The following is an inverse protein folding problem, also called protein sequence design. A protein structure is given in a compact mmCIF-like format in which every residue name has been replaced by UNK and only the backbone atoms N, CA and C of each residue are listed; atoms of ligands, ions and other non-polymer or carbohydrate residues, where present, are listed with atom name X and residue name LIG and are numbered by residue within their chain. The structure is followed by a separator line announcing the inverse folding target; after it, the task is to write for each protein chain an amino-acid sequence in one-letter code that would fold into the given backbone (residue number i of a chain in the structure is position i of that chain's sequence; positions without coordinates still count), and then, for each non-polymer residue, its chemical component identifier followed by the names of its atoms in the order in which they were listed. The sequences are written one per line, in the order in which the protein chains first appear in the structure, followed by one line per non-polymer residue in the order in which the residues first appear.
data_IF_308951074576
#
_entry.id   IF_308951074576
#
_cell.length_a   1.000
_cell.length_b   1.000
_cell.length_c   1.000
_cell.angle_alpha   90.00
_cell.angle_beta   90.00
_cell.angle_gamma   90.00
#
_symmetry.space_group_name_H-M   'P 1'
#
loop_
_entity.id
_entity.type
_entity.pdbx_description
1 polymer ?
#
# COMPACT_ATOMS: atom_id res chain seq x y z
N UNK A 1 -8.87 -15.22 5.48
CA UNK A 1 -8.12 -14.49 6.93
C UNK A 1 -7.05 -14.90 7.15
N UNK A 2 -6.59 -16.17 8.19
CA UNK A 2 -5.45 -16.66 8.31
C UNK A 2 -4.58 -17.10 7.83
N UNK A 3 -4.86 -18.73 6.81
CA UNK A 3 -4.23 -18.41 5.56
C UNK A 3 -3.60 -17.15 4.91
N UNK A 4 -4.12 -16.43 3.93
CA UNK A 4 -3.63 -15.16 3.55
C UNK A 4 -2.65 -14.49 4.04
N UNK A 5 -2.75 -14.28 5.43
CA UNK A 5 -1.87 -12.84 6.47
C UNK A 5 -0.86 -13.63 6.93
N UNK A 6 -1.09 -14.78 7.06
CA UNK A 6 0.21 -16.45 7.75
C UNK A 6 1.18 -16.09 6.53
N UNK A 7 0.38 -16.41 5.35
CA UNK A 7 1.33 -16.69 3.61
C UNK A 7 2.28 -15.28 3.59
N UNK A 8 1.59 -13.91 4.13
CA UNK A 8 2.24 -12.89 4.09
C UNK A 8 1.67 -11.93 3.13
N UNK A 9 0.35 -12.11 3.42
CA UNK A 9 -0.49 -11.09 2.04
C UNK A 9 -0.96 -9.92 3.44
N UNK A 10 -0.29 -8.88 3.48
CA UNK A 10 -0.85 -7.73 3.87
C UNK A 10 -1.70 -7.06 3.50
N UNK A 11 -1.89 -7.06 2.63
CA UNK A 11 -3.08 -6.44 2.01
C UNK A 11 -4.45 -6.94 1.00
N UNK A 12 -5.62 -6.94 1.52
CA UNK A 12 -6.53 -7.41 0.29
C UNK A 12 -6.97 -6.21 -0.63
N UNK A 13 -7.02 -6.52 -1.90
CA UNK A 13 -7.59 -6.10 -2.88
C UNK A 13 -9.14 -6.12 -2.82
N UNK A 14 -10.23 -5.95 -2.45
CA UNK A 14 -11.82 -5.90 -2.12
C UNK A 14 -11.91 -5.68 -0.67
N UNK A 15 -12.48 -6.58 -0.52
CA UNK A 15 -13.65 -6.88 1.48
C UNK A 15 -13.55 -7.81 2.04
N UNK A 16 -13.10 -8.75 1.73
CA UNK A 16 -12.37 -9.58 2.14
C UNK A 16 -11.95 -9.98 3.80
N UNK A 17 -10.87 -9.40 4.13
CA UNK A 17 -10.52 -8.92 5.20
C UNK A 17 -11.11 -7.60 5.90
N UNK A 18 -11.74 -6.69 5.95
CA UNK A 18 -12.62 -5.79 6.17
C UNK A 18 -13.54 -6.62 6.96
N UNK A 19 -14.66 -7.24 5.70
CA UNK A 19 -15.61 -8.32 6.47
C UNK A 19 -15.07 -9.47 7.84
N UNK A 20 -13.88 -10.07 6.95
CA UNK A 20 -13.72 -11.47 8.38
C UNK A 20 -12.87 -11.02 9.20
N UNK A 21 -11.93 -10.60 9.21
CA UNK A 21 -10.95 -10.19 10.11
C UNK A 21 -11.33 -10.28 11.44
N UNK A 22 -12.50 -9.91 11.92
CA UNK A 22 -13.23 -9.84 13.21
C UNK A 22 -12.98 -11.47 13.59
N UNK A 23 -13.94 -11.98 12.64
CA UNK A 23 -14.46 -13.50 12.76
C UNK A 23 -13.12 -13.87 13.13
N UNK A 24 -11.66 -13.69 12.47
CA UNK A 24 -11.02 -15.14 12.64
C UNK A 24 -10.68 -15.04 14.10
N UNK A 25 -10.16 -13.19 14.57
CA UNK A 25 -9.58 -13.06 15.80
C UNK A 25 -10.82 -13.51 16.75
N UNK A 26 -12.27 -13.55 16.83
CA UNK A 26 -13.12 -14.56 17.42
C UNK A 26 -12.84 -15.72 17.66
N UNK A 27 -12.58 -16.29 16.11
CA UNK A 27 -12.21 -17.91 16.68
C UNK A 27 -11.16 -18.44 16.68
N UNK A 28 -9.71 -17.18 17.14
CA UNK A 28 -8.52 -17.55 17.29
C UNK A 28 -7.45 -18.04 16.50
N UNK A 29 -8.20 -17.94 15.02
CA UNK A 29 -7.22 -18.12 13.73
C UNK A 29 -5.95 -17.27 13.47
N UNK A 30 -6.51 -16.38 14.01
CA UNK A 30 -4.83 -15.20 13.72
C UNK A 30 -5.26 -14.42 15.40
N UNK A 31 -4.05 -14.15 15.43
CA UNK A 31 -4.12 -12.99 16.53
C UNK A 31 -3.87 -11.44 16.31
N UNK A 32 -3.86 -10.32 17.31
CA UNK A 32 -3.67 -9.12 16.76
C UNK A 32 -2.32 -8.60 16.40
N UNK A 33 -1.13 -9.19 17.17
CA UNK A 33 -0.36 -9.60 16.36
C UNK A 33 0.28 -9.51 14.99
N UNK A 34 -0.54 -10.70 14.25
CA UNK A 34 -0.54 -11.12 13.14
C UNK A 34 -0.90 -9.85 12.03
N UNK A 35 -2.02 -8.74 13.20
CA UNK A 35 -2.32 -7.79 12.15
C UNK A 35 -1.11 -6.85 12.39
N UNK A 36 -1.22 -6.28 12.89
CA UNK A 36 0.43 -5.53 13.60
C UNK A 36 1.39 -5.45 12.12
N UNK A 37 1.80 -6.87 12.05
CA UNK A 37 2.76 -7.19 11.51
C UNK A 37 2.10 -6.35 9.93
N UNK A 38 1.58 -7.14 9.31
CA UNK A 38 0.57 -6.36 7.87
C UNK A 38 0.73 -5.03 8.10
N UNK A 39 0.20 -4.40 9.20
CA UNK A 39 0.16 -3.40 9.31
C UNK A 39 1.15 -2.23 9.19
N UNK A 40 2.64 -3.03 10.06
CA UNK A 40 3.83 -2.16 9.94
C UNK A 40 4.32 -2.02 8.50
N UNK A 41 4.56 -3.62 7.45
CA UNK A 41 4.73 -3.19 6.39
C UNK A 41 4.22 -2.95 5.52
N UNK A 42 3.07 -2.68 5.76
CA UNK A 42 2.17 -1.77 4.60
C UNK A 42 2.42 0.15 4.94
N UNK A 43 2.56 0.51 6.54
CA UNK A 43 2.94 1.81 6.67
C UNK A 43 4.30 2.05 6.75
N UNK A 44 5.19 0.62 6.26
CA UNK A 44 6.80 1.22 6.69
C UNK A 44 7.00 1.91 4.85
N UNK A 45 6.33 1.32 3.92
CA UNK A 45 6.14 1.71 2.89
C UNK A 45 5.79 2.81 2.35
N UNK A 46 4.77 3.32 3.25
CA UNK A 46 4.10 4.57 3.27
C UNK A 46 5.32 5.77 4.01
N UNK A 47 5.84 5.62 5.22
CA UNK A 47 6.97 6.27 5.51
C UNK A 47 8.21 6.33 4.37
N UNK A 48 8.27 5.00 3.99
CA UNK A 48 9.56 5.03 2.68
C UNK A 48 9.29 6.35 1.60
N UNK A 49 8.14 5.99 1.34
CA UNK A 49 7.64 7.06 0.08
C UNK A 49 7.49 8.74 0.39
N UNK A 50 7.93 8.94 1.96
CA UNK A 50 7.98 10.10 2.77
C UNK A 50 6.00 10.86 2.84
N UNK A 51 5.12 10.03 2.74
CA UNK A 51 4.15 10.05 3.06
C UNK A 51 3.65 10.82 4.16
N UNK A 52 4.06 11.19 4.90
CA UNK A 52 3.96 11.65 6.13
C UNK A 52 4.60 12.79 6.06
N UNK A 53 5.29 13.08 5.51
CA UNK A 53 6.61 14.45 5.46
C UNK A 53 5.42 15.52 5.22
N UNK A 54 6.31 16.32 5.50
CA UNK A 54 6.16 18.13 4.79
C UNK A 54 6.16 17.70 3.25
N UNK A 55 4.79 18.21 2.54
CA UNK A 55 5.02 18.23 1.03
C UNK A 55 5.53 18.76 0.73
N UNK A 56 6.07 20.18 1.03
CA UNK A 56 7.47 20.98 0.42
C UNK A 56 8.77 20.25 0.62
N UNK A 57 8.67 19.18 0.95
CA UNK A 57 10.67 18.60 1.09
C UNK A 57 10.17 17.23 0.33
N UNK A 58 8.74 16.78 -0.19
CA UNK A 58 8.76 16.09 -0.62
C UNK A 58 8.99 15.94 -2.73
N UNK A 59 9.93 15.12 -2.97
CA UNK A 59 9.98 15.63 -4.46
C UNK A 59 9.04 15.22 -5.53
N UNK A 60 8.27 14.25 -5.30
CA UNK A 60 7.24 13.50 -5.77
C UNK A 60 6.22 14.04 -5.17
N UNK A 61 5.61 15.18 -4.65
CA UNK A 61 5.24 15.99 -4.38
C UNK A 61 4.88 16.89 -5.40
N UNK A 62 6.00 17.57 -5.23
CA UNK A 62 5.95 18.78 -6.74
C UNK A 62 5.46 17.87 -8.24
N UNK A 63 5.01 17.30 -8.09
CA UNK A 63 5.05 16.56 -9.86
C UNK A 63 2.84 17.28 -9.86
N UNK A 64 3.01 17.70 -11.23
CA UNK A 64 1.77 18.65 -11.53
C UNK A 64 1.18 17.84 -13.28
N UNK A 65 -0.38 18.17 -13.74
CA UNK A 65 -0.60 17.75 -14.56
C UNK A 65 0.49 18.12 -15.50
N UNK A 66 1.37 19.24 -15.35
CA UNK A 66 2.36 19.35 -16.50
C UNK A 66 3.28 18.60 -16.51
N UNK A 67 3.91 18.01 -15.82
CA UNK A 67 4.56 16.24 -16.02
C UNK A 67 3.99 15.50 -16.87
N UNK A 68 2.34 15.32 -16.70
CA UNK A 68 1.75 13.91 -17.53
C UNK A 68 1.77 14.21 -18.74
N UNK A 69 2.05 13.17 -19.94
CA UNK A 69 2.39 13.15 -21.30
C UNK A 69 3.20 14.58 -22.00
N UNK A 70 4.58 14.55 -21.59
CA UNK A 70 5.55 15.36 -22.21
C UNK A 70 5.27 15.12 -23.40
N UNK A 71 6.87 15.83 -24.19
CA UNK A 71 7.22 15.63 -25.71
C UNK A 71 7.59 13.92 -25.80
N UNK A 72 8.71 13.78 -24.70
CA UNK A 72 9.57 12.95 -23.67
C UNK A 72 8.77 11.69 -23.57
N UNK A 73 7.80 12.09 -23.13
CA UNK A 73 7.15 10.24 -22.59
C UNK A 73 6.37 10.11 -23.66
N UNK A 74 5.72 10.83 -24.84
CA UNK A 74 5.15 10.43 -25.82
C UNK A 74 5.86 9.92 -26.87
N UNK A 75 7.22 10.24 -26.97
CA UNK A 75 8.72 9.95 -28.07
C UNK A 75 8.69 8.06 -27.31
N UNK A 76 9.42 8.26 -26.07
CA UNK A 76 8.91 6.74 -25.43
C UNK A 76 8.04 5.86 -26.01
N UNK A 77 6.82 6.53 -26.21
CA UNK A 77 5.45 5.78 -26.29
C UNK A 77 5.82 5.04 -27.54
N UNK A 78 6.06 5.77 -28.11
CA UNK A 78 6.26 5.37 -29.72
C UNK A 78 6.90 4.32 -30.20
N UNK A 79 8.23 3.54 -28.97
CA UNK A 79 9.19 3.39 -29.34
C UNK A 79 9.14 1.88 -28.23
N UNK A 80 8.12 1.78 -27.62
CA UNK A 80 7.85 0.34 -26.81
C UNK A 80 6.74 -0.45 -27.50
#
# INVERSE_FOLDING_TARGET
VAVALHAGTDLNCGDFYSKYTRQALYNKTIVEADIDQALQRSFNVLVRLGYFDPPEQQPYRKLSHADVDTAETRQLSLHA
#
